data_IF_174939060609
#
_entry.id   IF_174939060609
#
_cell.length_a   1.000
_cell.length_b   1.000
_cell.length_c   1.000
_cell.angle_alpha   90.00
_cell.angle_beta   90.00
_cell.angle_gamma   90.00
#
_symmetry.space_group_name_H-M   'P 1'
#
loop_
_entity.id
_entity.type
_entity.pdbx_description
1 polymer ?
#
# COMPACT_ATOMS: atom_id res chain seq x y z
N UNK A 1 -3.59 2.06 -35.66
CA UNK A 1 -3.05 0.63 -35.08
C UNK A 1 -2.39 1.09 -33.71
N UNK A 2 -2.75 0.53 -32.80
CA UNK A 2 -2.35 0.47 -31.51
C UNK A 2 -1.44 -0.63 -31.00
N UNK A 3 -0.18 -0.59 -30.06
CA UNK A 3 0.32 -1.21 -29.95
C UNK A 3 0.48 -1.69 -28.52
N UNK A 4 -0.20 -2.83 -27.73
CA UNK A 4 -0.19 -3.68 -27.00
C UNK A 4 1.35 -3.72 -25.92
N UNK A 5 1.11 -3.07 -25.10
CA UNK A 5 2.27 -3.62 -24.12
C UNK A 5 2.96 -4.22 -23.22
N UNK A 6 3.67 -4.90 -22.24
CA UNK A 6 3.81 -5.16 -21.19
C UNK A 6 3.34 -4.44 -19.95
N UNK A 7 2.08 -4.15 -19.08
CA UNK A 7 1.78 -3.61 -18.23
C UNK A 7 2.56 -3.56 -17.12
N UNK A 8 2.74 -2.09 -16.64
CA UNK A 8 3.27 -2.31 -15.08
C UNK A 8 2.17 -2.53 -14.01
N UNK A 9 2.15 -3.91 -13.91
CA UNK A 9 0.92 -4.46 -12.97
C UNK A 9 1.52 -4.76 -11.52
N UNK A 10 1.64 -2.96 -10.96
CA UNK A 10 2.80 -3.03 -9.90
C UNK A 10 3.33 -2.17 -9.54
N UNK A 11 3.46 -0.94 -8.65
CA UNK A 11 4.58 -0.14 -8.60
C UNK A 11 6.25 -1.13 -8.46
N UNK A 12 6.78 -1.96 -8.16
CA UNK A 12 7.85 -2.38 -8.02
C UNK A 12 7.75 -3.52 -9.18
N UNK A 13 6.71 -3.70 -10.36
CA UNK A 13 7.18 -4.94 -11.46
C UNK A 13 8.24 -4.12 -12.42
N UNK A 14 8.96 -5.18 -12.83
CA UNK A 14 10.32 -4.43 -13.84
C UNK A 14 9.95 -5.44 -15.01
N UNK A 15 9.63 -6.72 -14.38
CA UNK A 15 8.91 -7.45 -15.41
C UNK A 15 8.12 -8.37 -15.59
N UNK A 16 7.43 -9.09 -16.13
CA UNK A 16 6.66 -10.48 -16.26
C UNK A 16 6.54 -11.30 -17.31
N UNK A 17 6.10 -12.57 -17.10
CA UNK A 17 6.19 -13.65 -18.19
C UNK A 17 4.93 -13.70 -18.56
N UNK A 18 5.05 -13.95 -20.27
CA UNK A 18 3.72 -14.17 -20.80
C UNK A 18 3.37 -15.57 -20.76
N UNK A 19 2.31 -16.45 -20.12
CA UNK A 19 1.78 -17.47 -19.72
C UNK A 19 0.87 -18.23 -20.43
N UNK A 20 0.58 -17.04 -21.17
CA UNK A 20 -0.72 -17.75 -22.64
C UNK A 20 -1.47 -16.67 -22.99
N UNK A 21 -1.82 -16.19 -24.10
CA UNK A 21 -2.87 -15.62 -24.91
C UNK A 21 -4.47 -16.17 -24.78
N UNK A 22 -4.95 -15.62 -24.48
CA UNK A 22 -6.63 -15.95 -24.60
C UNK A 22 -7.34 -15.22 -26.18
N UNK A 23 -6.40 -14.34 -26.81
CA UNK A 23 -6.67 -14.35 -27.90
C UNK A 23 -6.08 -14.39 -29.17
N UNK A 24 -6.75 -14.42 -30.37
CA UNK A 24 -5.96 -14.58 -31.42
C UNK A 24 -5.89 -13.52 -32.68
N UNK A 25 -4.87 -13.18 -33.28
CA UNK A 25 -5.26 -12.92 -34.74
C UNK A 25 -6.32 -12.36 -35.48
N UNK A 26 -7.09 -11.43 -35.70
CA UNK A 26 -8.33 -11.29 -36.29
C UNK A 26 -9.14 -11.49 -35.40
N UNK A 27 -9.14 -11.73 -33.90
CA UNK A 27 -10.36 -11.72 -32.49
C UNK A 27 -10.51 -9.78 -32.59
N UNK A 28 -11.87 -10.13 -32.69
CA UNK A 28 -12.59 -8.30 -32.01
C UNK A 28 -12.62 -8.12 -30.77
N UNK A 29 -11.98 -7.36 -30.02
CA UNK A 29 -12.06 -7.11 -28.40
C UNK A 29 -12.55 -5.97 -27.74
N UNK A 30 -13.06 -6.16 -26.84
CA UNK A 30 -13.82 -4.63 -26.51
C UNK A 30 -12.44 -4.44 -25.18
N UNK A 31 -12.68 -3.07 -24.56
CA UNK A 31 -11.86 -2.46 -23.62
C UNK A 31 -12.68 -3.08 -22.48
N UNK A 32 -11.49 -3.83 -21.48
CA UNK A 32 -11.54 -4.58 -20.60
C UNK A 32 -12.13 -6.44 -20.93
N UNK A 33 -11.70 -6.50 -22.06
CA UNK A 33 -11.38 -7.84 -22.05
C UNK A 33 -10.62 -8.68 -22.14
N UNK A 34 -10.47 -9.60 -21.52
CA UNK A 34 -8.85 -10.32 -20.83
C UNK A 34 -8.46 -10.71 -22.46
N UNK A 35 -7.09 -10.48 -22.49
CA UNK A 35 -6.18 -10.81 -24.02
C UNK A 35 -5.11 -11.71 -23.46
N UNK A 36 -4.45 -11.90 -22.19
CA UNK A 36 -3.59 -12.64 -22.13
C UNK A 36 -3.48 -13.29 -19.86
N UNK A 37 -2.62 -13.86 -20.36
CA UNK A 37 -2.34 -14.26 -18.54
C UNK A 37 -0.84 -13.83 -18.60
N UNK A 38 -0.54 -13.33 -17.70
CA UNK A 38 1.09 -12.63 -17.32
C UNK A 38 1.11 -13.16 -15.48
N UNK A 39 2.38 -14.15 -15.76
CA UNK A 39 3.29 -14.17 -14.46
C UNK A 39 4.00 -13.10 -14.30
N UNK A 40 3.87 -13.14 -12.58
CA UNK A 40 4.43 -11.79 -12.12
C UNK A 40 4.84 -12.26 -11.02
N UNK A 41 6.00 -11.51 -9.76
CA UNK A 41 6.14 -11.87 -8.43
C UNK A 41 5.16 -11.91 -7.45
N UNK A 42 3.63 -11.30 -7.73
CA UNK A 42 2.70 -11.74 -7.24
C UNK A 42 1.32 -12.97 -7.66
N UNK A 43 1.77 -13.41 -8.64
CA UNK A 43 1.36 -14.52 -9.20
C UNK A 43 0.77 -14.29 -10.91
N UNK A 44 -0.03 -15.43 -11.37
CA UNK A 44 -0.59 -14.64 -12.59
C UNK A 44 -1.74 -14.13 -12.61
N UNK A 45 -1.51 -12.95 -13.21
CA UNK A 45 -2.57 -11.91 -13.46
C UNK A 45 -3.22 -11.86 -14.68
N UNK A 46 -4.34 -11.83 -14.58
CA UNK A 46 -5.25 -12.01 -15.92
C UNK A 46 -4.94 -10.20 -16.76
N UNK A 47 -4.40 -10.36 -17.99
CA UNK A 47 -4.20 -8.79 -18.56
C UNK A 47 -5.46 -8.16 -19.48
N UNK A 48 -5.98 -7.33 -19.41
CA UNK A 48 -7.47 -6.74 -19.70
C UNK A 48 -6.61 -5.68 -21.26
N UNK A 49 -7.43 -5.68 -22.06
CA UNK A 49 -7.40 -4.84 -22.73
C UNK A 49 -7.85 -3.31 -22.68
N UNK A 50 -7.06 -2.17 -22.67
CA UNK A 50 -7.03 -1.11 -22.59
C UNK A 50 -8.03 -0.33 -23.83
N UNK A 51 -8.09 -0.24 -24.83
CA UNK A 51 -8.80 -0.51 -26.39
C UNK A 51 -9.38 -1.41 -26.82
N UNK A 52 -10.30 -1.16 -27.18
CA UNK A 52 -11.58 -2.16 -27.92
C UNK A 52 -11.04 -1.69 -29.72
N UNK A 53 -11.11 -2.82 -30.31
CA UNK A 53 -10.75 -3.18 -31.71
C UNK A 53 -10.53 -4.53 -32.33
N UNK A 54 -9.63 -4.73 -33.52
CA UNK A 54 -9.07 -6.00 -33.65
C UNK A 54 -7.44 -6.55 -33.56
N UNK A 55 -7.45 -7.48 -33.07
CA UNK A 55 -6.08 -8.34 -32.86
C UNK A 55 -5.47 -8.13 -34.39
N UNK A 56 -4.31 -7.53 -34.65
CA UNK A 56 -3.90 -7.66 -35.92
C UNK A 56 -2.40 -9.28 -35.95
N UNK A 57 -1.84 -8.69 -35.53
CA UNK A 57 -0.77 -10.24 -34.89
C UNK A 57 -0.63 -10.05 -33.66
N UNK A 58 0.31 -11.60 -32.86
CA UNK A 58 0.98 -11.70 -32.17
C UNK A 58 2.86 -11.91 -31.73
N UNK A 59 3.28 -10.56 -31.25
CA UNK A 59 4.47 -10.54 -31.40
C UNK A 59 5.05 -11.60 -30.67
N UNK A 60 4.75 -11.73 -29.38
CA UNK A 60 5.91 -12.48 -28.44
C UNK A 60 5.10 -14.44 -28.22
N UNK A 61 5.92 -15.02 -28.22
CA UNK A 61 5.57 -16.55 -27.95
C UNK A 61 5.27 -16.63 -26.60
N UNK A 62 3.87 -17.74 -25.68
CA UNK A 62 4.30 -18.11 -24.86
C UNK A 62 5.60 -18.49 -23.68
N UNK A 63 5.51 -18.28 -22.63
CA UNK A 63 6.96 -18.50 -21.84
C UNK A 63 7.98 -17.70 -21.75
N UNK A 64 7.93 -16.53 -22.66
CA UNK A 64 8.31 -15.82 -22.45
C UNK A 64 8.52 -14.56 -21.50
N UNK A 65 9.70 -13.96 -21.03
CA UNK A 65 9.94 -13.38 -19.74
C UNK A 65 10.06 -11.42 -20.49
N UNK A 66 9.55 -10.95 -20.34
CA UNK A 66 9.28 -9.29 -21.07
C UNK A 66 9.81 -8.30 -19.79
N UNK A 67 10.59 -7.04 -20.18
CA UNK A 67 10.19 -5.58 -19.38
C UNK A 67 9.06 -5.66 -19.34
N UNK A 68 8.46 -4.44 -18.36
CA UNK A 68 7.44 -3.61 -18.60
C UNK A 68 7.45 -2.32 -19.76
N UNK A 69 6.52 -2.47 -20.62
CA UNK A 69 6.77 -1.62 -21.78
C UNK A 69 6.89 -2.38 -22.79
N UNK A 70 7.75 -3.30 -23.01
CA UNK A 70 8.05 -4.20 -24.20
C UNK A 70 6.50 -4.42 -24.93
N UNK A 71 6.65 -4.45 -26.73
CA UNK A 71 5.32 -4.33 -27.35
C UNK A 71 4.79 -5.87 -27.65
N UNK A 72 3.63 -6.45 -27.17
CA UNK A 72 3.15 -7.94 -27.33
C UNK A 72 2.51 -7.63 -27.67
N UNK A 73 1.80 -7.30 -28.39
CA UNK A 73 0.84 -7.52 -29.61
C UNK A 73 0.59 -6.13 -30.31
N UNK A 74 -0.17 -6.57 -31.25
CA UNK A 74 -0.22 -4.95 -32.31
C UNK A 74 -2.15 -4.91 -32.71
N UNK A 75 -3.14 -4.50 -32.47
CA UNK A 75 -4.38 -3.81 -33.07
C UNK A 75 -4.60 -2.83 -33.56
N UNK A 76 -5.82 -3.10 -34.06
CA UNK A 76 -6.24 -1.85 -35.11
C UNK A 76 -7.40 -1.63 -34.02
N UNK A 77 -7.25 -0.28 -33.77
CA UNK A 77 -8.68 0.35 -33.09
C UNK A 77 -9.40 1.09 -33.76
N UNK A 78 -10.98 0.84 -33.29
CA UNK A 78 -12.56 1.20 -33.76
C UNK A 78 -12.19 2.78 -33.30
N UNK A 79 -11.60 3.33 -32.60
CA UNK A 79 -11.56 4.39 -32.52
C UNK A 79 -10.31 5.22 -33.16
N UNK A 80 -10.58 6.32 -33.82
CA UNK A 80 -9.66 6.77 -34.43
C UNK A 80 -8.49 7.96 -33.04
N UNK A 81 -7.30 7.57 -33.41
CA UNK A 81 -6.30 7.78 -32.47
C UNK A 81 -6.72 9.78 -32.12
N UNK A 82 -7.22 9.94 -31.10
CA UNK A 82 -7.29 11.59 -30.39
C UNK A 82 -5.61 12.06 -30.12
N UNK A 83 -5.03 12.31 -31.46
CA UNK A 83 -3.49 12.88 -31.18
C UNK A 83 -3.21 14.32 -29.78
N UNK A 84 -4.12 14.35 -29.44
CA UNK A 84 -4.89 15.67 -28.09
C UNK A 84 -4.59 15.66 -26.56
N UNK A 85 -4.05 14.24 -25.93
CA UNK A 85 -3.84 13.68 -24.77
C UNK A 85 -2.57 14.25 -24.27
N UNK A 86 -1.66 14.43 -25.24
CA UNK A 86 -0.10 14.55 -24.78
C UNK A 86 0.37 16.35 -24.63
N UNK A 87 -0.64 16.89 -24.91
CA UNK A 87 -0.34 18.14 -25.25
C UNK A 87 -0.96 19.81 -23.86
N UNK A 88 -2.06 19.03 -23.50
CA UNK A 88 -3.27 19.96 -22.75
C UNK A 88 -2.10 20.40 -21.18
N UNK A 89 -1.14 19.49 -20.94
CA UNK A 89 -0.76 19.49 -19.51
C UNK A 89 0.37 20.96 -19.23
N UNK A 90 0.47 21.64 -20.42
CA UNK A 90 1.33 23.05 -20.60
C UNK A 90 0.20 24.53 -20.36
N UNK A 91 -0.53 25.16 -19.63
CA UNK A 91 -0.70 26.48 -19.79
C UNK A 91 -2.48 26.80 -19.20
N UNK A 92 -2.57 27.01 -18.35
CA UNK A 92 -3.49 27.73 -17.48
C UNK A 92 -3.08 28.00 -16.62
N UNK A 93 -2.46 29.28 -16.25
CA UNK A 93 -2.50 30.19 -15.15
C UNK A 93 -3.43 30.93 -14.50
N UNK A 94 -4.47 30.40 -13.82
CA UNK A 94 -5.70 31.25 -13.62
C UNK A 94 -5.04 32.06 -12.33
N UNK A 95 -4.96 33.67 -12.60
CA UNK A 95 -4.58 34.29 -10.98
C UNK A 95 -5.38 34.11 -10.23
N UNK A 96 -5.26 33.88 -8.72
CA UNK A 96 -6.27 33.52 -7.50
C UNK A 96 -6.33 34.73 -6.78
N UNK A 97 -7.43 35.38 -7.27
CA UNK A 97 -7.90 36.67 -6.33
C UNK A 97 -8.49 36.44 -4.70
N UNK A 98 -7.74 37.36 -4.38
CA UNK A 98 -7.58 36.97 -3.05
C UNK A 98 -9.01 38.01 -2.34
N UNK A 99 -9.89 36.90 -1.83
CA UNK A 99 -11.27 37.54 -1.20
C UNK A 99 -11.12 36.42 0.17
N UNK A 100 -11.31 37.87 0.91
CA UNK A 100 -11.44 37.37 2.33
C UNK A 100 -12.22 36.32 3.35
N UNK A 101 -11.48 35.34 3.34
CA UNK A 101 -11.22 34.28 4.90
C UNK A 101 -11.71 34.86 5.78
N UNK A 102 -12.72 34.95 6.55
CA UNK A 102 -13.32 35.25 7.98
C UNK A 102 -12.97 34.09 8.79
N UNK A 103 -11.79 33.79 9.29
CA UNK A 103 -11.66 32.86 10.33
C UNK A 103 -12.45 32.81 11.13
N UNK A 104 -13.85 31.61 11.76
CA UNK A 104 -14.22 32.09 12.87
C UNK A 104 -13.70 31.70 14.29
N UNK A 105 -13.81 32.62 15.17
CA UNK A 105 -12.70 33.00 17.01
C UNK A 105 -13.55 31.63 17.02
N UNK A 106 -12.52 30.68 17.73
CA UNK A 106 -12.34 29.57 18.76
C UNK A 106 -13.02 29.93 20.23
N UNK A 107 -13.63 29.80 20.88
CA UNK A 107 -13.65 30.21 22.02
C UNK A 107 -12.74 29.60 22.72
N UNK A 108 -11.64 29.88 23.58
CA UNK A 108 -10.82 29.29 24.36
C UNK A 108 -11.04 28.90 25.56
N UNK A 109 -12.10 29.02 26.05
CA UNK A 109 -12.72 28.73 27.60
C UNK A 109 -13.00 27.06 27.90
N UNK A 110 -12.53 25.98 26.97
CA UNK A 110 -12.75 25.00 27.25
C UNK A 110 -12.08 23.78 27.50
N UNK A 111 -10.17 24.33 27.40
CA UNK A 111 -9.59 23.42 28.00
C UNK A 111 -9.24 23.41 29.24
N UNK A 112 -8.78 22.27 30.80
CA UNK A 112 -8.42 22.64 31.67
C UNK A 112 -7.21 22.33 31.73
N UNK A 113 -6.78 23.05 32.42
CA UNK A 113 -5.08 23.20 32.60
C UNK A 113 -4.42 21.67 32.65
N UNK A 114 -3.18 22.31 31.63
CA UNK A 114 -2.39 20.59 31.53
C UNK A 114 -1.45 20.83 32.65
N UNK A 115 -1.35 19.80 33.70
CA UNK A 115 -0.53 19.18 34.85
C UNK A 115 0.35 18.44 34.47
N UNK A 116 1.65 19.12 34.32
CA UNK A 116 2.62 18.03 33.97
C UNK A 116 3.23 17.47 34.91
N UNK A 117 3.38 15.95 35.08
CA UNK A 117 3.38 14.61 36.13
C UNK A 117 4.58 15.23 37.29
N UNK A 118 4.79 15.45 37.83
CA UNK A 118 6.11 15.60 38.83
C UNK A 118 7.45 14.13 38.29
N UNK A 119 8.56 15.12 38.55
CA UNK A 119 9.55 13.85 38.01
C UNK A 119 9.85 13.51 39.19
N UNK A 120 9.77 11.45 39.35
CA UNK A 120 10.08 10.82 40.33
C UNK A 120 12.21 10.75 40.18
N UNK A 121 11.81 11.11 41.45
CA UNK A 121 14.03 11.36 41.62
C UNK A 121 14.15 10.03 41.61
N UNK A 122 15.23 9.89 40.83
CA UNK A 122 16.30 8.78 41.17
C UNK A 122 16.84 7.82 42.23
N UNK A 123 16.74 6.92 41.94
CA UNK A 123 17.37 5.81 42.96
C UNK A 123 19.47 5.96 43.10
N UNK A 124 19.60 5.45 43.78
CA UNK A 124 21.39 5.81 44.04
C UNK A 124 22.31 4.71 43.32
N UNK A 125 23.07 5.00 42.09
CA UNK A 125 23.91 4.25 41.72
C UNK A 125 24.90 2.95 42.65
N UNK A 126 25.42 1.67 42.38
CA UNK A 126 26.05 1.10 43.15
C UNK A 126 27.21 0.73 41.91
N UNK A 127 28.34 1.46 42.16
CA UNK A 127 29.70 0.74 41.25
C UNK A 127 29.99 -0.68 41.61
N UNK A 128 29.87 -1.39 40.77
CA UNK A 128 30.76 -2.52 40.82
C UNK A 128 31.71 -2.35 39.29
N UNK A 129 32.97 -2.18 39.29
CA UNK A 129 33.95 -2.30 38.68
C UNK A 129 34.45 -3.76 38.65
N UNK A 130 33.92 -4.28 36.88
CA UNK A 130 34.57 -5.13 36.27
C UNK A 130 35.45 -5.08 35.12
N UNK A 131 36.75 -5.30 34.78
CA UNK A 131 37.77 -4.86 34.17
C UNK A 131 37.42 -6.16 33.30
N UNK A 132 37.58 -5.71 32.15
CA UNK A 132 37.62 -6.35 30.86
C UNK A 132 38.18 -5.88 29.62
N UNK A 133 39.16 -5.30 29.28
CA UNK A 133 39.83 -4.54 28.33
C UNK A 133 39.64 -5.37 26.78
N UNK A 134 38.52 -4.35 26.57
CA UNK A 134 37.71 -4.93 24.82
C UNK A 134 38.50 -3.42 24.76
N UNK A 135 39.58 -3.21 23.68
CA UNK A 135 39.87 -1.65 23.04
C UNK A 135 38.47 -1.39 22.13
N UNK A 136 37.57 -0.70 22.50
CA UNK A 136 36.47 0.07 22.14
C UNK A 136 36.80 0.69 20.98
N UNK A 137 36.65 0.15 19.77
CA UNK A 137 36.89 0.88 18.23
C UNK A 137 36.05 2.59 18.52
N UNK A 138 36.43 3.58 18.66
CA UNK A 138 35.91 4.62 18.55
C UNK A 138 35.96 5.08 16.97
N UNK A 139 34.56 4.94 16.14
CA UNK A 139 34.10 5.53 14.97
C UNK A 139 32.56 6.40 14.52
N UNK A 140 32.74 7.07 13.94
CA UNK A 140 31.67 8.23 14.19
C UNK A 140 30.87 6.92 13.06
N UNK A 141 28.87 7.31 13.58
CA UNK A 141 28.19 6.83 13.14
C UNK A 141 28.07 6.34 11.31
N UNK A 142 28.34 7.50 10.99
CA UNK A 142 29.02 7.88 9.10
C UNK A 142 29.77 7.21 9.08
N UNK A 143 31.46 6.37 9.81
CA UNK A 143 32.36 6.00 9.31
C UNK A 143 31.46 4.67 9.30
N UNK A 144 31.28 4.25 10.17
CA UNK A 144 30.25 2.76 10.30
C UNK A 144 29.19 2.45 9.62
N UNK A 145 28.81 3.25 9.14
CA UNK A 145 27.41 3.07 7.68
C UNK A 145 28.31 2.63 6.43
N UNK A 146 29.24 3.54 6.08
CA UNK A 146 30.19 3.90 5.03
C UNK A 146 31.39 2.26 4.98
N UNK A 147 32.06 2.19 6.32
CA UNK A 147 32.57 0.55 6.51
C UNK A 147 32.02 -0.90 6.14
N UNK A 148 30.34 -0.50 6.69
CA UNK A 148 29.70 -2.02 6.39
C UNK A 148 29.28 -1.68 4.93
N UNK A 149 29.11 -0.78 4.04
CA UNK A 149 28.93 -0.38 2.70
C UNK A 149 29.98 -1.10 1.91
N UNK A 150 31.06 -0.67 2.21
CA UNK A 150 32.05 -0.97 1.78
C UNK A 150 33.12 -1.81 2.19
N UNK A 151 32.67 -2.82 2.52
CA UNK A 151 33.08 -4.20 3.11
C UNK A 151 34.74 -3.93 3.73
N UNK A 152 34.60 -3.01 4.19
CA UNK A 152 36.36 -2.36 5.04
C UNK A 152 35.88 -2.72 6.83
N UNK A 153 37.05 -3.35 7.16
CA UNK A 153 37.55 -3.61 8.62
C UNK A 153 37.97 -2.41 8.85
N UNK A 154 36.99 -1.98 10.33
CA UNK A 154 37.47 -0.30 10.75
C UNK A 154 38.92 -0.80 11.72
N UNK A 155 38.59 -2.51 12.44
CA UNK A 155 39.84 -2.36 12.73
C UNK A 155 41.45 -2.04 12.31
N UNK A 156 41.45 -2.11 10.76
CA UNK A 156 42.79 -1.88 10.07
C UNK A 156 43.01 -0.59 10.16
N UNK A 157 41.90 0.30 10.66
CA UNK A 157 42.13 2.07 10.56
C UNK A 157 42.87 2.83 11.39
N UNK A 158 43.46 3.63 11.21
CA UNK A 158 44.04 4.80 12.27
C UNK A 158 43.15 5.87 12.29
N UNK A 159 42.43 6.43 13.25
CA UNK A 159 41.59 7.24 13.39
C UNK A 159 41.65 8.79 13.22
N UNK A 160 41.68 9.69 12.68
CA UNK A 160 42.01 11.42 12.62
C UNK A 160 40.72 11.39 12.93
N UNK A 161 39.97 11.40 13.84
CA UNK A 161 39.15 12.60 14.43
C UNK A 161 39.48 12.53 15.70
N UNK A 162 38.52 13.49 16.73
CA UNK A 162 38.86 13.62 17.88
C UNK A 162 38.99 12.28 19.25
N UNK A 163 39.97 12.39 19.50
CA UNK A 163 40.35 11.08 20.70
C UNK A 163 40.53 9.62 20.10
N UNK A 164 41.11 9.77 18.74
CA UNK A 164 41.41 8.97 17.81
C UNK A 164 39.96 8.21 17.19
N UNK A 165 38.95 9.00 16.98
CA UNK A 165 38.26 8.25 16.48
C UNK A 165 38.33 8.25 14.57
N UNK A 166 37.43 7.28 14.34
CA UNK A 166 37.13 6.88 13.00
C UNK A 166 36.70 7.57 12.01
N UNK A 167 36.70 8.86 11.23
CA UNK A 167 35.60 9.00 10.79
C UNK A 167 35.58 9.17 9.23
N UNK A 168 34.69 9.42 8.32
CA UNK A 168 34.38 8.77 6.91
C UNK A 168 35.90 9.26 5.84
N UNK A 169 36.01 10.58 5.80
CA UNK A 169 37.51 10.59 5.05
C UNK A 169 38.40 9.54 5.36
N UNK A 170 38.54 8.48 6.73
CA UNK A 170 39.54 8.11 7.11
C UNK A 170 39.28 6.58 5.98
N UNK A 171 38.38 6.47 5.47
CA UNK A 171 37.57 5.30 4.49
C UNK A 171 37.79 5.74 2.86
N UNK A 172 37.84 7.00 2.80
CA UNK A 172 37.81 7.21 1.27
C UNK A 172 39.30 7.14 0.88
N UNK A 173 40.34 7.74 2.12
CA UNK A 173 41.66 7.26 2.00
C UNK A 173 42.59 6.06 1.12
N UNK A 174 41.73 5.08 1.76
CA UNK A 174 41.98 3.21 1.52
C UNK A 174 41.35 2.95 0.54
N UNK A 175 40.07 3.18 -0.09
CA UNK A 175 39.37 3.51 -1.04
C UNK A 175 40.16 3.16 -2.15
N UNK A 176 41.01 4.75 -2.38
CA UNK A 176 41.41 5.11 -3.56
C UNK A 176 42.92 4.05 -3.69
N UNK A 177 43.63 3.69 -2.76
CA UNK A 177 44.79 2.43 -2.98
C UNK A 177 44.23 1.51 -2.75
N UNK A 178 43.93 0.90 -3.41
CA UNK A 178 43.51 -0.98 -3.58
C UNK A 178 44.18 -0.91 -5.22
N UNK A 179 45.01 -1.61 -5.83
CA UNK A 179 45.14 -1.88 -7.43
C UNK A 179 44.17 -3.10 -7.44
N UNK A 180 43.24 -2.63 -8.55
CA UNK A 180 42.59 -3.78 -9.33
C UNK A 180 42.96 -4.74 -9.57
N UNK A 181 43.64 -6.04 -9.29
CA UNK A 181 44.23 -7.14 -10.27
C UNK A 181 43.12 -7.71 -10.80
N UNK A 182 43.29 -8.46 -12.17
CA UNK A 182 41.87 -8.97 -12.60
C UNK A 182 42.23 -10.11 -12.51
N UNK A 183 40.92 -10.82 -12.11
CA UNK A 183 40.66 -11.97 -11.41
C UNK A 183 40.12 -13.13 -12.45
N UNK A 184 40.90 -14.20 -12.70
CA UNK A 184 41.46 -15.14 -13.56
C UNK A 184 39.93 -15.61 -13.88
N UNK A 185 39.30 -15.93 -15.36
CA UNK A 185 38.39 -16.81 -15.21
C UNK A 185 38.86 -18.29 -14.90
N UNK A 186 38.12 -18.57 -14.33
CA UNK A 186 37.90 -20.43 -14.22
C UNK A 186 36.67 -20.52 -14.69
N UNK A 187 36.67 -21.12 -15.85
CA UNK A 187 35.39 -21.98 -16.47
C UNK A 187 35.50 -23.05 -15.25
N UNK A 188 33.31 -23.68 -15.55
CA UNK A 188 33.52 -24.82 -15.20
C UNK A 188 32.98 -25.14 -13.83
N UNK A 189 31.57 -25.33 -13.52
CA UNK A 189 30.83 -26.14 -12.98
C UNK A 189 29.73 -25.87 -13.37
N UNK A 190 28.55 -26.76 -13.70
CA UNK A 190 27.08 -26.70 -13.57
C UNK A 190 26.49 -27.67 -12.69
N UNK A 191 26.13 -26.53 -11.59
CA UNK A 191 25.12 -27.09 -10.76
C UNK A 191 23.70 -27.39 -11.11
N UNK A 192 23.41 -28.55 -11.69
CA UNK A 192 22.20 -28.88 -12.09
C UNK A 192 21.38 -28.49 -10.70
N UNK A 193 20.93 -27.65 -10.78
CA UNK A 193 19.92 -27.37 -9.51
C UNK A 193 18.28 -27.68 -10.10
N UNK A 194 17.94 -28.72 -9.54
CA UNK A 194 16.39 -28.71 -9.60
C UNK A 194 15.71 -28.39 -8.08
N UNK A 195 15.85 -27.17 -8.87
CA UNK A 195 15.03 -26.17 -7.51
C UNK A 195 13.57 -26.07 -8.01
N UNK A 196 12.83 -26.66 -7.05
CA UNK A 196 11.46 -26.44 -7.11
C UNK A 196 10.74 -25.13 -6.92
N UNK A 197 9.71 -24.80 -8.09
CA UNK A 197 9.70 -23.47 -8.94
C UNK A 197 9.07 -23.03 -8.10
N UNK A 198 8.10 -23.50 -6.77
CA UNK A 198 7.24 -22.51 -5.91
C UNK A 198 8.66 -21.84 -4.65
N UNK A 199 9.50 -22.36 -4.72
CA UNK A 199 10.31 -21.39 -3.22
C UNK A 199 10.80 -20.42 -3.72
N UNK A 200 10.94 -19.61 -5.45
CA UNK A 200 11.44 -18.66 -6.27
C UNK A 200 10.75 -17.68 -6.21
N UNK A 201 9.59 -18.07 -6.02
CA UNK A 201 8.29 -16.99 -6.60
C UNK A 201 7.76 -16.10 -5.01
N UNK A 202 7.96 -17.12 -3.91
CA UNK A 202 7.24 -16.72 -2.46
C UNK A 202 8.60 -15.57 -2.50
N UNK A 203 9.97 -15.90 -2.66
CA UNK A 203 10.97 -15.48 -2.44
C UNK A 203 10.93 -14.20 -2.65
N UNK A 204 10.87 -13.78 -4.44
CA UNK A 204 10.29 -12.79 -5.27
C UNK A 204 9.27 -11.56 -4.48
N UNK A 205 8.43 -11.91 -4.49
CA UNK A 205 7.21 -12.07 -3.51
C UNK A 205 7.63 -11.03 -2.75
N UNK A 206 8.69 -12.06 -1.17
CA UNK A 206 8.38 -10.82 -0.07
C UNK A 206 9.89 -9.86 -0.48
N UNK A 207 10.58 -10.33 -1.19
CA UNK A 207 11.45 -8.84 -1.68
C UNK A 207 10.88 -7.95 -2.10
N UNK A 208 10.10 -7.85 -3.09
CA UNK A 208 9.26 -7.05 -3.47
C UNK A 208 8.29 -5.96 -2.54
N UNK A 209 7.88 -6.82 -1.52
CA UNK A 209 7.31 -6.39 -0.06
C UNK A 209 7.97 -5.40 0.77
N UNK A 210 9.34 -5.97 1.15
CA UNK A 210 10.61 -5.62 1.59
C UNK A 210 10.67 -4.35 1.21
N UNK A 211 10.95 -3.86 -0.23
CA UNK A 211 11.24 -3.03 -0.64
C UNK A 211 10.12 -1.81 -1.14
N UNK A 212 8.91 -2.35 -1.12
CA UNK A 212 7.68 -1.66 -1.52
C UNK A 212 8.09 -0.76 0.29
N UNK A 213 7.89 -1.42 1.44
CA UNK A 213 7.55 -1.26 2.91
C UNK A 213 8.90 -0.17 3.22
N UNK A 214 10.09 -0.67 2.71
CA UNK A 214 11.51 0.28 3.17
C UNK A 214 11.03 1.39 2.55
N UNK A 215 10.87 1.93 0.96
CA UNK A 215 10.52 2.81 0.12
C UNK A 215 9.79 3.79 1.07
N UNK A 216 8.32 3.02 1.59
CA UNK A 216 7.62 3.71 2.20
C UNK A 216 7.75 4.72 3.29
N UNK A 217 8.63 3.90 4.32
CA UNK A 217 9.03 4.25 6.01
C UNK A 217 10.14 5.22 5.48
N UNK A 218 10.78 5.30 4.43
CA UNK A 218 11.89 6.45 4.32
C UNK A 218 11.53 8.20 3.49
N UNK A 219 10.50 7.76 2.43
CA UNK A 219 9.97 8.79 1.73
C UNK A 219 8.81 8.80 1.92
N UNK A 220 7.71 8.44 3.18
CA UNK A 220 6.42 9.07 3.56
C UNK A 220 6.39 9.40 4.81
N UNK A 221 6.11 10.57 5.44
CA UNK A 221 6.27 11.02 6.40
C UNK A 221 4.72 10.34 6.97
N UNK A 222 4.34 10.09 7.51
CA UNK A 222 3.53 9.08 8.10
C UNK A 222 3.03 10.04 9.32
N UNK A 223 1.50 10.32 9.98
CA UNK A 223 0.53 10.37 10.76
C UNK A 223 0.36 9.54 10.60
N UNK A 224 -0.40 9.02 11.97
CA UNK A 224 -1.17 7.87 13.21
C UNK A 224 -2.28 8.57 13.34
N UNK A 225 -3.64 7.73 12.94
CA UNK A 225 -4.67 8.51 14.08
C UNK A 225 -5.45 6.88 14.04
N UNK A 226 -6.11 7.11 15.44
CA UNK A 226 -6.70 5.73 15.58
C UNK A 226 -8.57 6.26 16.49
N UNK A 227 -9.61 5.63 16.47
CA UNK A 227 -10.72 6.00 16.64
C UNK A 227 -11.57 4.51 16.86
N UNK A 228 -11.75 4.46 18.07
CA UNK A 228 -12.75 3.23 18.92
C UNK A 228 -14.06 3.62 18.13
N UNK A 229 -14.79 3.01 17.27
CA UNK A 229 -16.20 3.12 16.64
C UNK A 229 -16.83 1.99 17.28
N UNK A 230 -18.04 2.73 17.87
CA UNK A 230 -19.03 1.26 18.29
C UNK A 230 -20.08 1.17 17.05
N UNK A 231 -19.85 -0.05 16.92
CA UNK A 231 -21.05 -0.71 15.80
C UNK A 231 -22.28 -1.52 15.98
N UNK A 232 -22.77 -1.74 17.16
CA UNK A 232 -23.68 -1.78 17.51
C UNK A 232 -24.54 -1.88 16.42
N UNK A 233 -25.07 -0.80 16.08
CA UNK A 233 -26.43 -0.28 14.93
C UNK A 233 -26.30 -1.11 13.94
N UNK A 234 -24.90 -0.76 13.32
CA UNK A 234 -24.06 -2.00 12.30
C UNK A 234 -24.55 -3.32 11.99
N UNK A 235 -24.23 -3.83 13.51
CA UNK A 235 -24.30 -4.93 13.76
C UNK A 235 -25.91 -5.46 13.86
N UNK A 236 -26.17 -5.02 14.74
CA UNK A 236 -28.01 -4.99 14.64
C UNK A 236 -28.54 -5.34 13.04
N UNK A 237 -28.47 -3.98 12.43
CA UNK A 237 -28.62 -4.00 11.39
C UNK A 237 -28.35 -5.05 10.09
N UNK A 238 -26.69 -5.51 9.91
CA UNK A 238 -26.68 -6.82 9.66
C UNK A 238 -27.48 -7.78 10.09
N UNK A 239 -27.74 -8.42 11.04
CA UNK A 239 -28.60 -9.33 11.61
C UNK A 239 -30.27 -9.39 10.98
N UNK A 240 -30.55 -8.15 10.98
CA UNK A 240 -31.93 -8.18 10.30
C UNK A 240 -31.84 -8.45 8.87
N UNK A 241 -30.95 -7.66 8.28
CA UNK A 241 -30.79 -7.71 6.72
C UNK A 241 -30.84 -8.97 6.23
N UNK A 242 -30.40 -9.78 6.89
CA UNK A 242 -29.92 -11.37 6.77
C UNK A 242 -30.87 -12.08 7.40
N UNK A 243 -31.91 -12.07 8.11
CA UNK A 243 -32.80 -12.99 8.47
C UNK A 243 -33.71 -13.38 6.99
N UNK A 244 -33.82 -12.73 6.23
CA UNK A 244 -34.41 -13.20 4.74
C UNK A 244 -33.12 -13.88 3.77
N UNK A 245 -32.53 -13.31 3.99
CA UNK A 245 -30.48 -13.97 2.99
C UNK A 245 -30.57 -15.35 2.58
N UNK A 246 -30.74 -15.83 1.67
CA UNK A 246 -29.84 -17.22 1.96
C UNK A 246 -28.38 -17.33 2.39
N UNK A 247 -27.59 -18.22 2.83
CA UNK A 247 -26.21 -17.99 2.98
C UNK A 247 -25.53 -17.72 2.19
N UNK A 248 -25.84 -17.98 0.77
CA UNK A 248 -24.49 -17.60 0.05
C UNK A 248 -24.93 -15.84 -0.43
N UNK A 249 -25.97 -15.27 -0.13
CA UNK A 249 -25.99 -13.92 -0.38
C UNK A 249 -26.11 -13.48 0.68
N UNK A 250 -25.53 -13.64 2.51
CA UNK A 250 -25.34 -12.56 3.68
C UNK A 250 -24.85 -12.01 3.61
N UNK A 251 -24.42 -11.31 4.01
CA UNK A 251 -24.28 -9.49 3.85
C UNK A 251 -22.94 -10.01 5.11
N UNK A 252 -21.35 -9.67 5.12
CA UNK A 252 -20.82 -9.59 6.33
C UNK A 252 -20.51 -8.43 6.58
N UNK A 253 -19.84 -7.88 7.90
CA UNK A 253 -19.14 -6.79 8.23
C UNK A 253 -18.44 -5.98 7.50
N UNK A 254 -17.39 -6.35 6.94
CA UNK A 254 -16.55 -6.18 5.87
C UNK A 254 -17.21 -5.33 4.73
N UNK A 255 -18.39 -5.45 4.06
CA UNK A 255 -18.88 -4.82 2.92
C UNK A 255 -19.81 -3.88 3.80
N UNK A 256 -19.84 -3.56 4.65
CA UNK A 256 -20.47 -2.31 5.25
C UNK A 256 -19.70 -1.54 5.15
N UNK A 257 -18.50 -2.02 6.11
CA UNK A 257 -16.89 -1.10 6.78
C UNK A 257 -16.30 -0.12 5.11
N UNK A 258 -16.35 -1.41 4.36
CA UNK A 258 -15.97 -0.61 2.63
C UNK A 258 -16.58 0.19 2.21
N UNK A 259 -18.13 -0.04 2.02
CA UNK A 259 -18.80 0.78 1.51
C UNK A 259 -19.03 2.06 2.00
N UNK A 260 -19.01 2.32 3.47
CA UNK A 260 -18.68 3.63 4.09
C UNK A 260 -17.66 4.47 3.88
N UNK A 261 -16.75 3.79 4.32
CA UNK A 261 -15.58 4.06 3.64
C UNK A 261 -15.44 5.36 2.68
N UNK A 262 -15.65 4.16 1.47
CA UNK A 262 -15.74 4.55 0.29
C UNK A 262 -16.74 6.00 -0.30
N UNK A 263 -18.16 5.77 0.81
CA UNK A 263 -18.29 7.12 0.66
C UNK A 263 -18.06 8.24 1.45
N UNK A 264 -17.06 8.08 2.58
CA UNK A 264 -16.44 9.01 3.27
C UNK A 264 -15.58 9.63 2.59
N UNK A 265 -15.11 9.02 1.74
CA UNK A 265 -13.51 9.00 0.98
C UNK A 265 -13.93 10.26 0.01
N UNK A 266 -15.52 9.97 -0.67
CA UNK A 266 -15.96 10.80 -1.58
C UNK A 266 -15.68 12.35 -1.37
N UNK A 267 -15.93 12.41 -0.14
CA UNK A 267 -16.21 13.77 0.84
C UNK A 267 -14.60 14.23 1.25
N UNK A 268 -13.51 13.50 1.18
CA UNK A 268 -12.31 13.39 1.96
C UNK A 268 -11.25 13.72 0.81
N UNK A 269 -10.95 13.94 -0.34
CA UNK A 269 -10.36 13.79 -1.63
C UNK A 269 -8.47 13.71 -1.45
N UNK A 270 -8.19 14.33 -0.28
CA UNK A 270 -6.84 14.60 0.32
C UNK A 270 -6.31 13.01 0.65
N UNK A 271 -7.63 11.87 0.97
CA UNK A 271 -7.05 10.82 1.52
C UNK A 271 -7.22 9.59 0.28
N UNK A 272 -7.58 10.14 -0.82
CA UNK A 272 -7.81 9.20 -1.89
C UNK A 272 -7.08 9.96 -3.05
N UNK A 273 -5.92 9.32 -3.26
CA UNK A 273 -4.89 9.63 -4.60
C UNK A 273 -3.31 8.96 -4.19
N UNK A 274 -2.77 9.67 -5.16
CA UNK A 274 -1.02 9.32 -5.35
C UNK A 274 -0.49 10.50 -5.11
N UNK A 275 0.42 10.20 -4.64
CA UNK A 275 1.91 11.26 -4.19
C UNK A 275 2.90 11.09 -4.96
N UNK A 276 3.52 11.58 -6.24
CA UNK A 276 4.32 11.06 -7.42
C UNK A 276 4.83 12.53 -7.36
N UNK A 277 6.47 12.50 -7.76
CA UNK A 277 7.22 13.60 -8.65
C UNK A 277 7.32 14.70 -7.66
N UNK A 278 6.73 14.85 -6.04
CA UNK A 278 7.06 16.47 -5.43
C UNK A 278 5.42 16.50 -5.58
N UNK A 279 4.11 15.86 -6.07
CA UNK A 279 3.42 16.35 -6.45
C UNK A 279 2.10 15.32 -5.53
N UNK A 280 0.69 16.21 -5.20
CA UNK A 280 -0.33 15.16 -4.73
C UNK A 280 -1.10 15.11 -5.95
N UNK A 281 -2.10 14.23 -6.42
CA UNK A 281 -3.06 13.97 -7.49
C UNK A 281 -4.00 13.20 -6.84
N UNK A 282 -5.08 14.05 -6.32
CA UNK A 282 -6.46 13.34 -6.20
C UNK A 282 -6.81 12.54 -7.33
N UNK A 283 -7.48 10.86 -7.07
CA UNK A 283 -8.42 10.18 -7.68
C UNK A 283 -9.69 10.45 -7.48
N UNK A 284 -10.20 11.06 -9.03
CA UNK A 284 -11.90 10.89 -9.29
C UNK A 284 -12.03 9.56 -8.76
N UNK A 285 -11.77 8.39 -9.14
CA UNK A 285 -12.10 6.91 -8.69
C UNK A 285 -12.02 6.66 -7.51
N UNK A 286 -13.16 6.17 -6.64
CA UNK A 286 -12.31 5.72 -5.00
C UNK A 286 -12.49 3.89 -5.19
N UNK A 287 -11.23 3.18 -5.68
CA UNK A 287 -10.42 2.22 -5.68
C UNK A 287 -10.08 1.07 -4.43
N UNK A 288 -10.69 0.83 -3.61
CA UNK A 288 -10.30 0.55 -2.47
C UNK A 288 -9.50 -0.75 -2.35
N UNK A 289 -8.57 -0.57 -2.58
CA UNK A 289 -7.59 -2.16 -2.40
C UNK A 289 -7.65 -2.94 -1.17
N UNK A 290 -8.27 -3.94 -1.00
CA UNK A 290 -8.73 -5.16 0.32
C UNK A 290 -7.58 -5.66 -0.13
N UNK A 291 -6.93 -5.78 1.11
CA UNK A 291 -5.64 -6.96 1.64
C UNK A 291 -6.41 -8.03 2.01
N UNK A 292 -5.87 -9.21 1.07
CA UNK A 292 -6.43 -10.33 0.94
C UNK A 292 -4.60 -11.38 1.76
N UNK A 293 -5.13 -12.42 2.28
CA UNK A 293 -4.10 -13.43 2.79
C UNK A 293 -4.33 -14.61 2.17
N UNK A 294 -3.12 -15.43 1.06
CA UNK A 294 -2.73 -16.01 0.71
C UNK A 294 -3.10 -17.58 1.48
N UNK A 295 -3.52 -18.57 1.02
CA UNK A 295 -2.91 -20.06 2.30
C UNK A 295 -1.74 -20.55 1.61
N UNK A 296 -0.83 -20.39 0.63
CA UNK A 296 0.19 -20.60 0.93
C UNK A 296 1.33 -19.89 1.22
N UNK A 297 0.68 -18.49 2.22
CA UNK A 297 1.28 -17.47 2.21
C UNK A 297 1.45 -15.84 1.51
N UNK A 298 1.51 -14.75 1.72
CA UNK A 298 1.84 -13.79 1.12
C UNK A 298 0.47 -12.86 1.56
N UNK A 299 0.78 -11.69 1.05
CA UNK A 299 -0.21 -10.94 0.61
C UNK A 299 -0.89 -10.20 -0.36
N UNK A 300 -2.39 -10.26 -1.13
CA UNK A 300 -2.52 -9.35 -2.10
C UNK A 300 -3.38 -7.89 -2.22
N UNK A 301 -3.19 -7.19 -2.75
CA UNK A 301 -4.06 -6.26 -2.25
C UNK A 301 -5.00 -5.78 -3.52
N UNK A 302 -6.08 -6.70 -4.22
CA UNK A 302 -6.63 -6.28 -5.07
C UNK A 302 -7.92 -4.92 -4.30
N UNK A 303 -8.21 -4.30 -5.68
CA UNK A 303 -8.81 -3.44 -5.62
C UNK A 303 -10.48 -3.66 -6.19
N UNK A 304 -11.34 -3.16 -5.37
CA UNK A 304 -12.99 -3.07 -5.66
C UNK A 304 -12.99 -1.55 -6.13
N UNK A 305 -13.30 -1.42 -7.60
CA UNK A 305 -13.19 -0.18 -8.56
C UNK A 305 -14.86 0.33 -8.27
N UNK A 306 -14.60 1.35 -8.37
CA UNK A 306 -15.51 2.70 -7.68
C UNK A 306 -16.48 2.06 -6.75
N UNK A 307 -15.76 1.93 -5.80
CA UNK A 307 -16.63 1.69 -4.74
C UNK A 307 -17.37 2.38 -3.90
N UNK A 308 -17.25 3.22 -4.37
CA UNK A 308 -18.32 4.83 -3.84
C UNK A 308 -19.63 4.48 -4.40
N UNK A 309 -19.87 4.00 -5.58
CA UNK A 309 -20.86 3.59 -6.25
C UNK A 309 -21.84 2.25 -6.03
N UNK A 310 -21.52 1.37 -5.51
CA UNK A 310 -21.76 0.36 -5.16
C UNK A 310 -22.46 0.46 -3.87
N UNK A 311 -23.96 -0.49 -3.80
CA UNK A 311 -24.64 -0.76 -2.74
C UNK A 311 -23.52 -2.41 -1.59
N UNK A 312 -24.38 -1.73 0.03
CA UNK A 312 -23.43 -2.62 0.68
C UNK A 312 -23.55 -4.43 -0.29
N UNK A 313 -24.77 -4.38 -0.92
CA UNK A 313 -24.81 -5.89 -1.64
C UNK A 313 -23.84 -6.05 -2.77
N UNK A 314 -23.46 -5.15 -3.53
CA UNK A 314 -22.54 -5.27 -4.92
C UNK A 314 -21.15 -4.92 -3.73
N UNK A 315 -20.87 -4.47 -3.14
CA UNK A 315 -19.52 -4.57 -2.25
C UNK A 315 -19.16 -5.98 -1.48
N UNK A 316 -20.79 -7.16 -1.05
CA UNK A 316 -19.92 -8.20 -0.30
C UNK A 316 -20.04 -9.07 -1.60
N UNK A 317 -21.18 -9.07 -3.01
CA UNK A 317 -20.59 -9.77 -4.25
C UNK A 317 -18.91 -9.59 -4.86
N UNK A 318 -18.43 -8.34 -4.79
CA UNK A 318 -17.11 -8.05 -5.30
C UNK A 318 -15.82 -8.25 -4.29
N UNK A 319 -16.34 -8.22 -3.08
CA UNK A 319 -15.17 -9.11 -2.06
C UNK A 319 -15.50 -10.54 -2.15
N UNK A 320 -16.26 -11.31 -2.52
CA UNK A 320 -16.30 -12.14 -2.33
C UNK A 320 -15.60 -12.56 -3.56
N UNK A 321 -16.00 -12.26 -5.08
CA UNK A 321 -15.63 -12.55 -6.32
C UNK A 321 -13.73 -12.28 -6.02
N UNK A 322 -13.72 -11.37 -5.45
CA UNK A 322 -12.36 -10.91 -5.33
C UNK A 322 -11.47 -12.21 -4.32
N UNK A 323 -12.04 -12.34 -3.60
CA UNK A 323 -11.15 -13.32 -2.65
C UNK A 323 -11.29 -14.50 -3.06
N UNK A 324 -12.41 -14.80 -3.92
CA UNK A 324 -11.96 -16.44 -4.26
C UNK A 324 -11.24 -16.23 -5.69
N UNK A 325 -11.51 -15.56 -6.46
CA UNK A 325 -10.03 -15.05 -8.19
C UNK A 325 -8.81 -14.79 -7.34
N UNK A 326 -8.69 -14.31 -6.38
CA UNK A 326 -7.08 -14.16 -5.36
C UNK A 326 -7.03 -14.89 -5.02
N UNK A 327 -7.57 -16.32 -4.83
CA UNK A 327 -6.88 -17.55 -4.38
C UNK A 327 -6.80 -18.59 -5.11
N UNK A 328 -7.24 -18.47 -6.27
CA UNK A 328 -7.11 -19.03 -7.37
C UNK A 328 -6.03 -18.40 -8.61
N UNK A 329 -4.97 -17.39 -8.03
CA UNK A 329 -4.00 -16.80 -8.50
C UNK A 329 -5.09 -15.92 -10.26
N UNK A 330 -6.08 -15.47 -10.73
CA UNK A 330 -7.04 -15.07 -11.45
C UNK A 330 -7.82 -13.44 -11.34
N UNK A 331 -6.66 -12.44 -10.66
CA UNK A 331 -6.73 -11.51 -10.72
C UNK A 331 -6.54 -10.85 -11.82
N UNK A 332 -7.38 -10.08 -12.08
CA UNK A 332 -6.86 -8.80 -13.39
C UNK A 332 -6.33 -7.44 -13.29
N UNK A 333 -5.92 -7.53 -13.66
CA UNK A 333 -4.62 -5.81 -14.05
C UNK A 333 -5.12 -4.99 -13.42
N UNK A 334 -6.97 -4.43 -13.99
CA UNK A 334 -7.05 -3.08 -14.09
C UNK A 334 -7.31 -3.28 -11.51
N UNK A 335 -7.56 -4.18 -11.08
CA UNK A 335 -7.62 -4.79 -9.71
C UNK A 335 -6.30 -4.76 -8.89
N UNK A 336 -5.42 -5.40 -9.91
CA UNK A 336 -4.02 -5.17 -9.30
C UNK A 336 -3.78 -3.41 -9.13
N UNK A 337 -3.86 -2.81 -10.17
CA UNK A 337 -2.95 -1.56 -10.79
C UNK A 337 -3.80 -0.25 -10.09
N UNK A 338 -4.90 -0.54 -10.01
CA UNK A 338 -5.87 0.72 -9.97
C UNK A 338 -6.43 1.24 -8.17
N UNK A 339 -5.67 0.24 -7.59
CA UNK A 339 -6.28 0.81 -6.13
C UNK A 339 -5.66 2.32 -5.81
N UNK A 340 -6.19 2.91 -5.12
CA UNK A 340 -6.32 4.42 -4.76
C UNK A 340 -6.09 4.85 -3.03
N UNK A 341 -6.60 3.75 -2.50
CA UNK A 341 -6.27 3.42 -1.22
C UNK A 341 -6.26 2.22 -0.73
N UNK A 342 -5.90 1.94 0.48
CA UNK A 342 -5.70 0.41 1.14
C UNK A 342 -5.88 0.23 1.89
N UNK A 343 -7.49 -0.73 2.39
CA UNK A 343 -8.05 -1.05 3.21
C UNK A 343 -7.65 -2.44 3.98
N UNK A 344 -6.83 -2.80 5.26
CA UNK A 344 -6.02 -3.49 5.32
C UNK A 344 -7.08 -4.28 7.10
N UNK A 345 -7.63 -5.54 7.27
CA UNK A 345 -7.71 -6.12 8.42
C UNK A 345 -7.35 -7.44 8.69
N UNK A 346 -6.54 -7.55 9.84
CA UNK A 346 -6.42 -9.55 10.05
C UNK A 346 -7.36 -10.55 10.37
N UNK A 347 -8.81 -10.04 10.75
CA UNK A 347 -9.59 -10.41 10.66
C UNK A 347 -10.36 -10.59 12.52
N UNK A 348 -11.12 -11.32 12.24
CA UNK A 348 -11.64 -11.84 14.02
C UNK A 348 -10.63 -12.05 15.16
N UNK A 349 -9.55 -13.26 14.69
CA UNK A 349 -8.64 -13.53 15.30
C UNK A 349 -6.84 -12.99 15.64
N UNK A 350 -7.24 -11.68 14.50
CA UNK A 350 -6.23 -10.34 14.62
C UNK A 350 -5.82 -9.72 16.00
N UNK A 351 -5.61 -8.46 15.85
CA UNK A 351 -5.04 -7.21 17.18
C UNK A 351 -6.52 -6.81 17.03
N UNK A 352 -6.15 -6.35 18.18
CA UNK A 352 -7.38 -5.02 18.38
C UNK A 352 -7.29 -4.22 17.50
N UNK A 353 -6.04 -3.79 17.29
CA UNK A 353 -6.03 -2.64 16.54
C UNK A 353 -4.74 -2.77 15.44
N UNK A 354 -4.73 -2.41 14.28
CA UNK A 354 -3.78 -2.69 13.02
C UNK A 354 -3.16 -1.31 12.58
N UNK A 355 -2.28 -0.48 12.43
CA UNK A 355 -2.03 0.25 12.03
C UNK A 355 -0.84 -0.07 10.60
N UNK A 356 -1.65 0.54 9.61
CA UNK A 356 -0.89 0.19 8.09
C UNK A 356 0.43 0.77 7.71
N UNK A 357 1.35 0.33 6.98
CA UNK A 357 2.33 1.22 6.42
C UNK A 357 1.68 1.34 4.42
N UNK A 358 1.62 2.81 4.93
CA UNK A 358 1.17 3.17 3.58
C UNK A 358 1.66 2.59 2.02
N UNK A 359 1.36 2.17 1.19
CA UNK A 359 1.61 1.62 -0.05
C UNK A 359 2.23 2.71 -1.30
N UNK A 360 3.14 2.90 -1.07
CA UNK A 360 3.46 3.64 -2.77
C UNK A 360 3.22 3.91 -3.69
N UNK A 361 2.26 4.47 -4.70
CA UNK A 361 2.60 5.95 -4.42
C UNK A 361 0.72 6.81 -3.52
N UNK A 362 0.12 5.73 -3.28
CA UNK A 362 -0.81 5.68 -2.57
C UNK A 362 -0.18 7.03 -1.50
N UNK A 363 -1.38 7.62 -0.29
CA UNK A 363 -1.66 8.75 0.37
C UNK A 363 -2.22 8.22 1.67
N UNK A 364 -3.19 7.16 1.35
CA UNK A 364 -3.27 6.63 3.14
C UNK A 364 -3.26 5.43 3.24
N UNK A 365 -3.67 4.55 4.00
CA UNK A 365 -4.12 3.24 4.56
C UNK A 365 -5.00 3.23 5.33
N UNK A 366 -6.28 2.33 5.32
CA UNK A 366 -7.17 2.32 6.95
C UNK A 366 -7.30 0.78 7.82
N UNK A 367 -7.28 0.78 8.91
CA UNK A 367 -6.67 -0.38 9.35
C UNK A 367 -7.91 -0.75 9.93
N UNK A 368 -8.79 -1.95 9.81
CA UNK A 368 -9.32 -2.83 10.67
C UNK A 368 -9.29 -3.72 11.93
N UNK A 369 -9.43 -3.17 12.82
CA UNK A 369 -9.04 -3.79 14.38
C UNK A 369 -10.41 -4.77 14.36
N UNK A 370 -9.57 -6.06 15.13
CA UNK A 370 -11.51 -7.03 15.34
C UNK A 370 -12.10 -6.25 16.14
N UNK A 371 -13.54 -7.18 15.95
CA UNK A 371 -14.45 -6.72 16.62
C UNK A 371 -14.64 -7.40 18.11
N UNK A 372 -15.17 -6.38 18.94
CA UNK A 372 -15.13 -6.51 20.40
C UNK A 372 -15.98 -6.35 21.26
N UNK A 373 -16.38 -7.07 22.18
CA UNK A 373 -17.98 -6.94 23.16
C UNK A 373 -17.28 -6.08 24.24
N UNK A 374 -17.93 -4.69 25.02
CA UNK A 374 -16.91 -4.19 25.66
C UNK A 374 -17.96 -3.34 26.25
N UNK A 375 -17.39 -3.09 27.60
CA UNK A 375 -18.70 -1.94 28.06
C UNK A 375 -18.58 -0.50 27.00
N UNK A 376 -19.98 -0.17 27.22
CA UNK A 376 -20.12 1.39 26.33
C UNK A 376 -21.04 1.88 27.20
N UNK A 377 -20.79 3.27 26.92
CA UNK A 377 -22.20 4.48 27.66
C UNK A 377 -23.40 4.91 26.74
N UNK A 378 -24.60 4.33 27.16
CA UNK A 378 -25.53 4.42 26.33
C UNK A 378 -26.50 5.48 27.18
N UNK A 379 -26.39 6.98 26.93
CA UNK A 379 -27.01 7.59 28.08
C UNK A 379 -26.83 7.44 29.29
N UNK A 380 -27.40 7.19 30.39
CA UNK A 380 -26.66 7.42 31.69
C UNK A 380 -26.59 5.79 32.02
N UNK A 381 -26.22 4.61 31.06
CA UNK A 381 -26.17 3.10 31.43
C UNK A 381 -25.18 2.53 30.81
N UNK A 382 -24.62 2.10 31.26
CA UNK A 382 -23.67 1.24 30.94
C UNK A 382 -23.99 -0.17 30.32
N UNK A 383 -23.57 -0.80 28.79
CA UNK A 383 -24.33 -1.56 27.88
C UNK A 383 -23.00 -1.96 27.48
N UNK A 384 -23.13 -3.77 27.11
CA UNK A 384 -22.29 -4.00 26.24
C UNK A 384 -23.00 -3.61 24.72
N UNK A 385 -21.41 -3.42 24.17
CA UNK A 385 -21.24 -2.83 22.45
C UNK A 385 -20.79 -3.78 22.23
N UNK A 386 -20.85 -3.86 20.42
CA UNK A 386 -20.02 -4.11 19.55
C UNK A 386 -18.74 -2.63 19.35
N UNK A 387 -18.08 -3.07 19.21
CA UNK A 387 -16.68 -1.62 19.34
C UNK A 387 -15.36 -2.34 18.79
N UNK A 388 -15.17 -1.66 17.34
CA UNK A 388 -13.95 -1.84 16.59
C UNK A 388 -12.38 -0.72 16.25
N UNK A 389 -11.96 -0.73 16.46
CA UNK A 389 -10.47 0.25 16.29
C UNK A 389 -10.40 0.44 15.07
N UNK A 390 -10.64 1.54 14.08
CA UNK A 390 -10.48 2.10 13.20
C UNK A 390 -9.34 3.04 13.02
N UNK A 391 -8.05 2.73 12.03
CA UNK A 391 -6.43 3.15 12.27
C UNK A 391 -6.65 3.97 11.00
N UNK A 392 -6.13 5.30 10.81
CA UNK A 392 -5.56 5.80 9.54
C UNK A 392 -4.33 6.31 9.73
N UNK A 393 -3.38 5.83 8.70
CA UNK A 393 -2.06 6.41 8.40
C UNK A 393 -2.24 6.94 7.42
N UNK A 394 -1.76 8.02 6.96
CA UNK A 394 -1.62 9.05 6.09
C UNK A 394 -0.48 9.76 5.93
N UNK A 395 -0.29 10.34 4.60
CA UNK A 395 0.96 11.33 4.10
C UNK A 395 0.61 12.55 4.76
N UNK A 396 1.56 13.19 6.02
CA UNK A 396 1.63 14.17 6.11
C UNK A 396 2.09 15.42 5.18
N UNK A 397 2.42 15.40 4.16
CA UNK A 397 2.54 15.94 3.03
C UNK A 397 1.55 16.27 2.12
N UNK A 398 0.38 15.72 2.32
CA UNK A 398 -0.96 15.96 1.64
C UNK A 398 -2.12 16.33 2.62
N UNK A 399 -2.21 16.16 3.48
CA UNK A 399 -3.23 15.83 4.81
C UNK A 399 -2.82 16.07 6.09
N UNK A 400 -3.24 16.23 7.30
CA UNK A 400 -2.89 16.35 8.33
C UNK A 400 -4.25 15.99 9.49
N UNK A 401 -3.45 15.77 10.91
CA UNK A 401 -4.51 15.12 11.57
C UNK A 401 -5.98 16.02 11.43
N UNK A 402 -6.02 16.97 11.73
CA UNK A 402 -7.28 17.62 11.84
C UNK A 402 -8.54 17.00 10.23
N UNK A 403 -7.79 16.77 9.19
CA UNK A 403 -8.41 16.28 8.14
C UNK A 403 -8.39 14.47 8.15
N UNK A 404 -8.02 13.96 8.83
CA UNK A 404 -7.43 12.38 9.10
C UNK A 404 -8.92 12.08 10.13
N UNK A 405 -9.08 13.22 11.52
CA UNK A 405 -10.11 12.89 12.69
C UNK A 405 -11.19 13.51 11.78
N UNK A 406 -11.57 14.37 11.07
CA UNK A 406 -13.03 14.94 10.37
C UNK A 406 -13.28 13.55 9.42
N UNK A 407 -12.28 13.06 8.97
CA UNK A 407 -12.81 11.65 8.33
C UNK A 407 -13.46 10.62 9.09
N UNK A 408 -12.64 10.03 10.36
CA UNK A 408 -12.59 8.99 11.04
C UNK A 408 -14.24 9.02 11.84
N UNK A 409 -13.93 10.61 12.26
CA UNK A 409 -15.23 10.70 12.86
C UNK A 409 -17.04 10.65 11.99
N UNK A 410 -16.58 11.09 10.84
CA UNK A 410 -17.81 11.09 9.94
C UNK A 410 -18.20 9.64 9.53
N UNK A 411 -16.99 8.75 9.37
CA UNK A 411 -17.17 7.39 9.05
C UNK A 411 -17.76 6.87 9.97
N UNK A 412 -17.44 7.16 11.75
CA UNK A 412 -17.89 6.81 13.19
C UNK A 412 -19.26 6.93 12.83
N UNK A 413 -19.64 7.68 12.63
CA UNK A 413 -21.16 8.78 12.34
C UNK A 413 -22.42 7.61 11.72
N UNK A 414 -21.15 7.70 10.29
CA UNK A 414 -22.07 6.88 9.45
C UNK A 414 -22.70 5.84 9.36
N UNK A 415 -21.46 4.94 10.39
CA UNK A 415 -21.80 3.51 11.22
C UNK A 415 -22.88 3.20 12.05
N UNK A 416 -23.21 4.24 12.17
CA UNK A 416 -24.67 4.63 13.27
C UNK A 416 -26.25 4.75 12.73
N UNK A 417 -26.04 4.98 11.25
CA UNK A 417 -27.02 5.11 10.47
C UNK A 417 -26.74 3.56 9.16
N UNK A 418 -26.67 2.93 9.25
CA UNK A 418 -26.19 1.68 8.29
C UNK A 418 -27.51 1.70 7.39
N UNK A 419 -28.64 1.72 7.40
CA UNK A 419 -29.57 2.22 6.27
C UNK A 419 -29.12 2.58 5.32
N UNK A 420 -28.22 3.98 5.31
CA UNK A 420 -28.05 5.44 4.47
C UNK A 420 -26.93 4.33 3.35
N UNK A 421 -26.39 3.15 3.96
CA UNK A 421 -25.70 2.53 2.49
C UNK A 421 -26.37 1.87 1.80
N UNK A 422 -27.87 1.40 2.04
CA UNK A 422 -28.29 0.51 1.04
C UNK A 422 -28.65 0.87 -0.73
#
# INVERSE_FOLDING_TARGET
>A
MVDITMPALGADMRDGTLIEWQVKPGDHIEKGDTIAVIETSKGAIEMESYHSGTISELLVEPEIKLPVGSVMARMESDSPLSESAIEEATSETVPLTNEQRQEPELDDTLLPPYIPPKHLRSAPSSTEAISKSQSRLYASPAARKQAHQSGVDLSTLTGSGPNGTIVLRDLTTQISSRPVEPSKTNASATPTSTATPSSSATSAMRQAISDAMTRSKQEIPHYYLALEINLTQAQNWLVEQNQQREPEQRLLLPAILITAIARQLAKHPQLNGFYQDGHFTPSADINIANTISLREGGLVTPAILNANQLTVAQTMDSLRDLTERARHGRLKSSEVSQGTITVTSIGERGADMITGVIYPPQVAIIGLGRLRKVPVVDGDAITVGDVMTVTLAADHRVSDGINGARFLHALAKQLQHPEALL
#
